data_IF_413556243010
#
_entry.id   IF_413556243010
#
_cell.length_a   1.000
_cell.length_b   1.000
_cell.length_c   1.000
_cell.angle_alpha   90.00
_cell.angle_beta   90.00
_cell.angle_gamma   90.00
#
_symmetry.space_group_name_H-M   'P 1'
#
loop_
_entity.id
_entity.type
_entity.pdbx_description
1 polymer ?
#
# COMPACT_ATOMS: atom_id res chain seq x y z
N UNK A 1 -3.82 4.11 8.13
CA UNK A 1 -4.01 3.93 7.11
C UNK A 1 -2.10 4.19 6.40
N UNK A 2 -1.77 5.65 6.27
CA UNK A 2 -0.23 5.49 6.43
C UNK A 2 0.47 4.48 6.46
N UNK A 3 0.59 3.88 7.77
CA UNK A 3 1.01 3.03 8.46
C UNK A 3 0.86 1.53 7.11
N UNK A 4 0.01 1.52 6.78
CA UNK A 4 -0.31 0.31 5.68
C UNK A 4 0.51 0.47 4.76
N UNK A 5 0.01 1.85 4.01
CA UNK A 5 0.89 1.96 2.92
C UNK A 5 2.47 2.47 3.28
N UNK A 6 2.73 2.61 3.58
CA UNK A 6 4.28 2.38 4.00
C UNK A 6 4.76 0.83 3.87
N UNK A 7 3.87 -0.07 4.83
CA UNK A 7 4.40 -1.02 4.74
C UNK A 7 4.51 -1.98 3.10
N UNK A 8 3.28 -1.58 2.88
CA UNK A 8 2.87 -1.77 1.35
C UNK A 8 4.13 -1.79 0.08
N UNK A 9 4.16 -0.21 0.38
CA UNK A 9 5.48 0.53 0.03
C UNK A 9 6.90 -0.49 0.01
N UNK A 10 7.00 -0.57 1.38
CA UNK A 10 8.68 -1.31 1.69
C UNK A 10 8.83 -2.39 1.25
N UNK A 11 7.26 -3.38 0.77
CA UNK A 11 6.95 -4.68 0.43
C UNK A 11 7.15 -4.64 -0.84
N UNK A 12 7.31 -3.64 -1.42
CA UNK A 12 7.51 -3.38 -3.25
C UNK A 12 8.62 -2.11 -3.44
N UNK A 13 9.98 -2.26 -2.83
CA UNK A 13 10.53 -1.08 -2.94
C UNK A 13 11.08 -0.38 -4.40
N UNK A 14 10.73 -1.19 -5.37
CA UNK A 14 11.29 -0.85 -6.72
C UNK A 14 9.71 -0.41 -7.45
N UNK A 15 9.11 -0.18 -6.86
CA UNK A 15 7.82 -0.20 -7.67
C UNK A 15 7.22 1.26 -7.29
N UNK A 16 7.35 2.39 -7.85
CA UNK A 16 6.91 3.40 -7.48
C UNK A 16 4.97 3.98 -7.36
N UNK A 17 4.66 5.08 -6.90
CA UNK A 17 3.17 5.12 -6.94
C UNK A 17 3.25 5.94 -7.60
N UNK A 18 2.16 6.21 -8.90
CA UNK A 18 2.41 6.87 -10.14
C UNK A 18 1.35 7.98 -9.01
N UNK A 19 1.65 9.63 -9.67
CA UNK A 19 0.99 11.06 -9.04
C UNK A 19 -0.20 10.84 -9.48
N UNK A 20 -0.90 10.58 -10.63
CA UNK A 20 -1.77 10.80 -10.92
C UNK A 20 -3.03 9.17 -10.73
N UNK A 21 -2.29 8.70 -11.36
CA UNK A 21 -3.05 6.77 -11.15
C UNK A 21 -2.92 5.82 -10.12
N UNK A 22 -3.84 5.44 -9.39
CA UNK A 22 -3.15 4.57 -8.25
C UNK A 22 -4.12 3.27 -8.61
N UNK A 23 -4.75 2.93 -9.41
CA UNK A 23 -5.38 1.68 -9.54
C UNK A 23 -4.75 0.71 -9.42
N UNK A 24 -3.50 0.24 -9.70
CA UNK A 24 -2.73 -0.72 -8.81
C UNK A 24 -2.66 -1.31 -7.23
N UNK A 25 -2.70 -0.16 -6.60
CA UNK A 25 -2.59 0.10 -5.39
C UNK A 25 -4.22 -0.36 -4.82
N UNK A 26 -4.65 0.17 -5.43
CA UNK A 26 -6.28 -0.19 -4.85
C UNK A 26 -6.92 -1.53 -5.75
N UNK A 27 -6.34 -1.99 -6.65
CA UNK A 27 -6.44 -3.31 -6.68
C UNK A 27 -5.97 -4.42 -5.92
N UNK A 28 -4.37 -4.21 -5.60
CA UNK A 28 -3.54 -4.63 -4.19
C UNK A 28 -4.39 -4.84 -3.37
N UNK A 29 -5.08 -3.64 -2.51
CA UNK A 29 -5.69 -3.72 -1.47
C UNK A 29 -6.83 -4.28 -1.31
N UNK A 30 -7.30 -4.35 -2.20
CA UNK A 30 -9.01 -5.42 -2.53
C UNK A 30 -8.78 -6.54 -2.56
N UNK A 31 -7.23 -6.92 -3.41
CA UNK A 31 -6.89 -8.49 -2.90
C UNK A 31 -6.92 -8.79 -1.32
N UNK A 32 -6.23 -7.96 -0.74
CA UNK A 32 -6.08 -8.30 0.58
C UNK A 32 -7.09 -8.01 1.44
N UNK A 33 -8.27 -7.24 1.00
CA UNK A 33 -9.62 -7.20 1.51
C UNK A 33 -10.12 -8.93 1.41
N UNK A 34 -10.15 -9.22 0.67
CA UNK A 34 -10.69 -11.07 0.04
C UNK A 34 -9.82 -11.77 1.26
N UNK A 35 -8.14 -11.50 1.27
CA UNK A 35 -8.41 -12.25 2.24
C UNK A 35 -8.32 -12.28 3.47
N UNK A 36 -8.91 -11.04 4.23
CA UNK A 36 -9.00 -10.18 5.15
C UNK A 36 -10.79 -10.64 5.79
N UNK A 37 -11.58 -11.28 4.72
CA UNK A 37 -12.99 -11.81 4.63
C UNK A 37 -13.31 -12.77 4.33
N UNK A 38 -12.03 -13.66 4.19
CA UNK A 38 -11.71 -15.20 3.87
C UNK A 38 -11.96 -16.16 4.90
N UNK A 39 -11.78 -15.86 6.44
CA UNK A 39 -11.62 -16.35 7.54
C UNK A 39 -11.68 -15.23 8.61
N UNK A 40 -12.47 -15.18 9.60
CA UNK A 40 -12.43 -14.55 10.78
C UNK A 40 -11.12 -14.80 11.90
N UNK A 41 -10.49 -15.27 12.04
CA UNK A 41 -9.35 -15.66 12.18
C UNK A 41 -8.23 -13.86 11.81
N UNK A 42 -7.94 -14.03 10.36
CA UNK A 42 -7.46 -13.28 9.47
C UNK A 42 -7.46 -11.74 9.93
N UNK A 43 -9.06 -11.42 9.73
CA UNK A 43 -9.26 -10.21 10.08
C UNK A 43 -8.96 -9.40 11.72
N UNK A 44 -9.09 -10.59 12.55
CA UNK A 44 -8.61 -10.49 13.91
C UNK A 44 -7.97 -10.12 14.57
N UNK A 45 -6.79 -11.25 13.49
CA UNK A 45 -5.21 -10.67 13.64
C UNK A 45 -4.70 -9.61 12.97
N UNK A 46 -5.00 -9.07 12.17
CA UNK A 46 -5.19 -7.63 11.31
C UNK A 46 -5.86 -6.14 12.34
N UNK A 47 -6.28 -6.73 12.83
CA UNK A 47 -7.52 -5.45 13.91
C UNK A 47 -6.26 -5.64 14.78
N UNK A 48 -5.91 -6.64 15.18
CA UNK A 48 -4.85 -6.52 16.67
C UNK A 48 -4.02 -6.30 16.78
N UNK A 49 -3.00 -6.21 15.14
CA UNK A 49 -1.74 -5.49 14.90
C UNK A 49 -2.38 -4.11 14.58
N UNK A 50 -3.64 -3.11 14.73
CA UNK A 50 -3.25 -1.91 14.47
C UNK A 50 -3.47 -1.35 13.26
N UNK A 51 -3.79 -2.85 12.76
CA UNK A 51 -3.73 -1.90 10.95
C UNK A 51 -5.70 -1.33 10.89
N UNK A 52 -5.82 -0.96 9.84
CA UNK A 52 -7.29 -0.13 9.57
C UNK A 52 -8.41 -1.09 8.56
N UNK A 53 -9.45 -1.36 8.81
CA UNK A 53 -10.30 -1.80 8.48
C UNK A 53 -10.36 -1.40 7.12
N UNK A 54 -10.44 -2.03 6.09
CA UNK A 54 -11.01 -1.65 4.85
C UNK A 54 -12.07 -1.43 4.19
N UNK A 55 -11.93 -0.56 3.23
CA UNK A 55 -13.67 0.42 3.28
C UNK A 55 -13.51 0.65 1.43
N UNK A 56 -13.97 -0.18 0.74
CA UNK A 56 -14.32 0.73 -0.75
C UNK A 56 -15.30 1.05 -1.18
N UNK A 57 -15.59 1.95 -2.21
CA UNK A 57 -16.30 2.60 -2.84
C UNK A 57 -16.00 2.45 -4.59
N UNK A 58 -17.34 2.33 -5.15
CA UNK A 58 -17.32 2.01 -6.50
C UNK A 58 -17.09 3.50 -6.94
N UNK A 59 -15.42 3.68 -7.91
CA UNK A 59 -15.20 4.77 -8.64
C UNK A 59 -14.74 4.15 -10.30
N UNK A 60 -15.09 5.39 -10.63
CA UNK A 60 -14.76 5.06 -12.67
C UNK A 60 -13.73 5.00 -13.03
N UNK A 61 -12.64 5.66 -11.81
CA UNK A 61 -11.26 5.37 -12.58
C UNK A 61 -10.42 4.41 -12.24
N UNK A 62 -10.07 3.90 -10.85
CA UNK A 62 -10.24 2.86 -10.31
C UNK A 62 -10.65 1.32 -10.10
N UNK A 63 -12.19 1.63 -10.33
CA UNK A 63 -13.40 0.34 -10.65
C UNK A 63 -13.42 0.78 -8.94
N UNK A 64 -12.56 0.13 -8.00
CA UNK A 64 -13.24 0.25 -6.59
C UNK A 64 -11.67 0.96 -5.60
N UNK A 65 -12.31 2.32 -5.44
CA UNK A 65 -11.08 2.56 -4.52
C UNK A 65 -11.43 2.34 -2.85
N UNK A 66 -10.43 2.18 -2.63
CA UNK A 66 -9.75 2.47 -0.84
C UNK A 66 -10.14 3.82 -0.31
N UNK A 67 -11.16 3.45 0.56
CA UNK A 67 -11.36 4.73 1.76
C UNK A 67 -9.90 4.86 2.20
N UNK A 68 -9.45 6.68 2.18
CA UNK A 68 -8.25 7.22 3.27
C UNK A 68 -7.16 7.14 2.28
N UNK A 69 -6.77 6.67 1.02
CA UNK A 69 -5.39 6.24 0.50
C UNK A 69 -4.78 7.28 0.14
N UNK A 70 -5.96 8.03 -0.54
CA UNK A 70 -5.31 9.85 -0.79
C UNK A 70 -4.75 10.68 0.04
N UNK A 71 -5.70 10.66 0.92
CA UNK A 71 -5.21 10.95 2.77
C UNK A 71 -4.09 10.82 2.82
N UNK A 72 -3.94 9.39 3.02
CA UNK A 72 -2.52 8.71 3.46
C UNK A 72 -1.37 9.08 2.65
N UNK A 73 -1.71 8.83 1.29
CA UNK A 73 -0.47 9.28 0.29
C UNK A 73 0.03 10.56 0.87
N UNK A 74 -0.97 11.93 0.85
CA UNK A 74 -1.27 12.90 1.03
C UNK A 74 -0.19 13.30 2.60
N UNK A 75 -0.63 12.56 3.59
CA UNK A 75 -0.19 12.69 4.99
C UNK A 75 1.05 11.98 5.07
N UNK A 76 1.78 11.04 3.96
CA UNK A 76 3.16 10.19 4.09
C UNK A 76 4.08 11.55 3.51
N UNK A 77 3.15 12.06 2.22
CA UNK A 77 4.38 13.54 1.32
C UNK A 77 4.57 14.43 2.53
N UNK A 78 4.12 14.90 2.98
CA UNK A 78 3.75 16.07 4.65
C UNK A 78 4.65 15.88 5.15
N UNK A 79 4.92 14.53 5.87
CA UNK A 79 5.79 14.11 6.50
C UNK A 79 7.29 13.81 6.43
N UNK A 80 7.55 13.54 4.65
CA UNK A 80 8.16 13.22 3.88
C UNK A 80 8.76 11.70 4.09
N UNK A 81 8.42 10.85 4.76
CA UNK A 81 8.18 9.21 4.40
C UNK A 81 8.28 9.10 2.61
N UNK A 82 7.01 9.83 2.00
CA UNK A 82 6.83 9.57 0.52
C UNK A 82 7.72 11.28 -0.17
N UNK A 83 8.02 11.35 -1.30
CA UNK A 83 9.30 11.84 -2.21
C UNK A 83 8.48 12.18 -2.91
N UNK A 84 8.36 12.87 -3.84
CA UNK A 84 7.59 13.06 -4.96
C UNK A 84 9.29 13.13 -6.05
N UNK A 85 9.25 12.07 -7.22
CA UNK A 85 10.37 12.17 -8.16
C UNK A 85 9.50 12.44 -9.49
N UNK A 86 10.03 13.58 -10.28
CA UNK A 86 9.79 13.76 -11.60
C UNK A 86 10.80 13.39 -12.19
N UNK A 87 10.03 11.81 -13.19
CA UNK A 87 10.58 11.49 -14.28
C UNK A 87 10.65 11.87 -15.58
N UNK A 88 11.65 11.84 -16.58
CA UNK A 88 11.81 12.11 -17.70
C UNK A 88 11.12 12.17 -18.90
N UNK A 89 10.07 11.29 -18.71
CA UNK A 89 8.59 11.09 -19.44
C UNK A 89 7.66 12.14 -19.45
N UNK A 90 7.90 13.08 -18.14
CA UNK A 90 7.12 14.04 -17.13
C UNK A 90 6.01 13.33 -16.42
N UNK A 91 5.80 12.23 -16.36
CA UNK A 91 5.15 11.67 -14.96
C UNK A 91 5.85 12.22 -13.68
N UNK A 92 5.02 12.11 -12.84
CA UNK A 92 5.20 12.57 -11.62
C UNK A 92 5.33 10.78 -10.58
N UNK A 93 6.34 10.88 -9.71
CA UNK A 93 6.19 9.43 -9.07
C UNK A 93 6.37 9.56 -7.53
N UNK A 94 5.30 9.04 -6.55
CA UNK A 94 6.03 8.83 -5.15
C UNK A 94 6.67 7.43 -5.08
N UNK A 95 7.65 7.79 -3.69
CA UNK A 95 8.78 7.01 -3.59
C UNK A 95 8.74 6.86 -2.60
N UNK A 96 8.91 5.98 -1.93
CA UNK A 96 9.19 5.60 0.12
C UNK A 96 10.79 6.41 -0.04
N UNK A 97 11.52 7.19 0.78
CA UNK A 97 12.43 7.68 1.16
C UNK A 97 13.33 6.58 1.65
N UNK A 98 14.63 6.49 0.99
CA UNK A 98 15.49 5.65 1.32
C UNK A 98 15.78 4.90 2.59
N UNK A 99 15.65 5.87 3.58
CA UNK A 99 15.58 5.91 4.68
C UNK A 99 14.86 5.70 6.01
N UNK A 100 13.45 5.08 5.13
CA UNK A 100 12.37 4.82 5.49
C UNK A 100 12.02 3.29 5.79
N UNK A 101 12.21 2.52 4.79
CA UNK A 101 12.69 1.13 4.78
C UNK A 101 13.19 0.96 5.57
N UNK A 102 14.14 0.84 5.69
CA UNK A 102 14.82 -0.11 6.98
C UNK A 102 14.08 0.01 8.46
N UNK A 103 13.31 1.46 8.66
CA UNK A 103 12.55 1.15 9.79
C UNK A 103 11.62 0.14 9.77
N UNK A 104 10.82 0.70 8.65
CA UNK A 104 9.67 0.05 8.34
C UNK A 104 9.66 -1.63 7.88
N UNK A 105 10.63 -2.29 7.92
CA UNK A 105 10.77 -3.48 7.68
C UNK A 105 11.31 -3.68 9.10
N UNK A 106 11.71 -3.26 9.47
CA UNK A 106 11.71 -3.93 11.42
C UNK A 106 10.34 -3.66 12.09
N UNK A 107 9.77 -2.85 11.79
CA UNK A 107 8.20 -3.14 12.95
C UNK A 107 7.49 -4.11 11.55
N UNK A 108 7.68 -4.08 10.51
CA UNK A 108 7.10 -5.75 9.73
C UNK A 108 7.46 -7.13 10.51
N UNK A 109 8.74 -6.92 11.68
CA UNK A 109 9.59 -7.83 11.52
C UNK A 109 8.61 -8.34 13.46
N UNK A 110 7.60 -7.05 13.76
CA UNK A 110 7.21 -7.52 15.37
C UNK A 110 5.52 -8.11 14.97
N UNK A 111 5.50 -7.62 13.49
CA UNK A 111 4.40 -8.35 13.25
C UNK A 111 3.91 -10.20 13.59
N UNK A 112 2.58 -10.48 13.51
CA UNK A 112 2.26 -12.31 13.50
C UNK A 112 2.93 -12.20 12.15
N UNK A 113 3.16 -13.59 12.00
CA UNK A 113 3.28 -14.14 10.48
C UNK A 113 2.22 -14.09 9.02
N UNK A 114 0.90 -14.28 9.73
CA UNK A 114 -0.13 -13.83 8.78
C UNK A 114 -0.15 -12.95 7.78
N UNK A 115 0.08 -11.37 9.43
CA UNK A 115 0.30 -10.39 8.67
C UNK A 115 1.11 -9.92 7.80
N UNK A 116 2.26 -10.11 8.14
CA UNK A 116 3.68 -9.82 7.15
C UNK A 116 3.51 -10.53 6.36
N UNK A 117 3.06 -11.92 6.05
CA UNK A 117 2.93 -12.63 4.66
C UNK A 117 1.95 -11.58 3.89
N UNK A 118 0.57 -11.30 4.61
CA UNK A 118 -0.60 -10.72 3.98
C UNK A 118 0.24 -8.97 3.15
N UNK A 119 1.04 -8.48 4.34
CA UNK A 119 1.43 -7.62 3.49
C UNK A 119 2.52 -7.70 2.30
N UNK A 120 3.57 -8.48 2.39
CA UNK A 120 4.45 -8.88 1.25
C UNK A 120 3.19 -9.22 0.25
N UNK A 121 2.78 -10.33 0.32
CA UNK A 121 2.06 -10.69 -0.81
C UNK A 121 1.03 -8.88 -1.85
N UNK A 122 0.66 -8.53 -1.00
CA UNK A 122 -0.02 -7.65 -0.90
C UNK A 122 0.86 -6.50 -1.83
N UNK A 123 1.77 -6.24 -1.02
CA UNK A 123 2.99 -5.35 -1.91
C UNK A 123 4.00 -6.55 -2.90
N UNK A 124 3.87 -7.67 -3.56
CA UNK A 124 3.81 -7.96 -4.77
C UNK A 124 2.76 -7.93 -5.88
N UNK A 125 1.45 -8.00 -5.70
CA UNK A 125 0.25 -8.11 -6.21
C UNK A 125 0.46 -6.64 -6.62
N UNK A 126 0.65 -5.60 -5.83
CA UNK A 126 1.32 -4.05 -6.06
C UNK A 126 1.91 -3.63 -7.02
N UNK A 127 3.15 -4.63 -6.81
CA UNK A 127 4.13 -4.27 -8.46
C UNK A 127 3.58 -5.00 -9.26
N UNK A 128 3.36 -6.24 -9.52
CA UNK A 128 2.65 -6.79 -10.55
C UNK A 128 1.88 -5.76 -11.27
N UNK A 129 0.48 -5.44 -10.83
CA UNK A 129 -0.37 -4.97 -11.15
C UNK A 129 0.31 -3.14 -11.53
N UNK A 130 1.27 -2.86 -11.20
CA UNK A 130 2.37 -1.41 -11.67
C UNK A 130 2.87 -1.92 -13.16
N UNK A 131 3.43 -3.05 -13.03
CA UNK A 131 4.01 -3.35 -14.61
C UNK A 131 3.41 -3.36 -15.32
N UNK A 132 1.96 -4.02 -15.48
CA UNK A 132 0.63 -4.15 -15.94
C UNK A 132 0.35 -3.11 -16.83
N UNK A 133 0.37 -1.98 -15.84
CA UNK A 133 -0.11 -0.80 -16.12
C UNK A 133 0.81 0.30 -16.82
N UNK A 134 1.92 -0.12 -17.22
CA UNK A 134 3.51 0.89 -17.29
C UNK A 134 3.32 0.42 -19.12
#
# INVERSE_FOLDING_TARGET
>A
MSFLLESILACAPDTPLDARDHWPLHEALRSLDHWLNEEAHNRAVWCTAGFPVLQFVKDPDVGWRASGVTRAIWDLVSDGTLICVDEDDGCARFVLKALATPHIRRELMHLSPECAAALQRTGHRFAQNATMAS
#
